data_IF_729389021760
#
_entry.id   IF_729389021760
#
_cell.length_a   1.000
_cell.length_b   1.000
_cell.length_c   1.000
_cell.angle_alpha   90.00
_cell.angle_beta   90.00
_cell.angle_gamma   90.00
#
_symmetry.space_group_name_H-M   'P 1'
#
loop_
_entity.id
_entity.type
_entity.pdbx_description
1 polymer ?
#
# COMPACT_ATOMS: atom_id res chain seq x y z
N UNK A 1 -4.57 -9.66 -7.78
CA UNK A 1 -4.60 -9.46 -6.61
C UNK A 1 -5.09 -7.60 -6.68
N UNK A 2 -5.27 -7.05 -5.29
CA UNK A 2 -5.65 -5.52 -5.12
C UNK A 2 -3.83 -5.40 -4.38
N UNK A 3 -4.02 -4.27 -4.90
CA UNK A 3 -2.43 -3.30 -3.36
C UNK A 3 -3.07 -2.28 -3.19
N UNK A 4 -2.23 -1.44 -2.09
CA UNK A 4 -2.03 -0.38 -2.01
C UNK A 4 -0.57 -0.20 -1.90
N UNK A 5 -0.21 1.02 -2.22
CA UNK A 5 1.33 1.73 -1.93
C UNK A 5 1.10 2.70 -0.77
N UNK A 6 1.66 2.81 0.23
CA UNK A 6 1.67 3.57 1.71
C UNK A 6 3.56 4.36 1.34
N UNK A 7 3.11 5.67 2.03
CA UNK A 7 4.18 6.68 2.16
C UNK A 7 4.37 6.80 3.73
N UNK A 8 5.38 6.18 4.28
CA UNK A 8 5.94 6.67 5.57
C UNK A 8 5.97 8.48 5.62
N UNK A 9 5.13 8.95 6.67
CA UNK A 9 5.42 10.51 6.62
C UNK A 9 6.84 10.42 7.19
N UNK A 10 7.10 9.98 7.82
CA UNK A 10 8.32 10.72 8.73
C UNK A 10 9.90 10.25 8.05
N UNK A 11 9.72 9.52 6.60
CA UNK A 11 11.10 9.46 6.54
C UNK A 11 11.35 8.74 4.47
N UNK A 12 9.98 9.21 4.42
CA UNK A 12 9.26 9.58 2.78
C UNK A 12 9.54 7.69 1.84
N UNK A 13 9.71 7.23 2.86
CA UNK A 13 9.92 5.74 2.54
C UNK A 13 8.23 5.13 1.57
N UNK A 14 8.53 4.12 0.64
CA UNK A 14 7.27 3.84 0.37
C UNK A 14 7.34 2.43 0.34
N UNK A 15 6.64 1.79 0.39
CA UNK A 15 6.13 0.43 0.83
C UNK A 15 4.50 0.09 0.18
N UNK A 16 4.74 -1.29 -0.25
CA UNK A 16 3.80 -1.74 -1.47
C UNK A 16 2.95 -3.20 -0.85
N UNK A 17 1.59 -3.27 -0.86
CA UNK A 17 1.02 -3.78 0.13
C UNK A 17 -0.17 -4.78 -1.28
N UNK A 18 0.34 -5.82 -1.47
CA UNK A 18 -0.43 -6.60 -1.82
C UNK A 18 -1.49 -7.66 -0.91
N UNK A 19 -2.71 -8.03 -1.46
CA UNK A 19 -3.76 -8.60 -0.60
C UNK A 19 -4.99 -8.90 -1.35
N UNK A 20 -5.79 -9.92 -1.16
CA UNK A 20 -6.79 -10.86 -2.33
C UNK A 20 -7.50 -9.64 -2.56
N UNK A 21 -8.27 -10.25 -3.61
CA UNK A 21 -9.54 -8.97 -4.60
C UNK A 21 -10.92 -9.46 -3.78
N UNK A 22 -10.50 -10.07 -2.63
CA UNK A 22 -11.89 -9.94 -1.78
C UNK A 22 -11.86 -8.68 -0.59
N UNK A 23 -11.34 -8.13 -0.80
CA UNK A 23 -10.68 -7.27 0.54
C UNK A 23 -10.99 -5.93 -0.20
N UNK A 24 -11.52 -4.58 0.32
CA UNK A 24 -11.90 -3.47 -0.16
C UNK A 24 -10.43 -2.77 0.26
N UNK A 25 -10.16 -1.52 -0.46
CA UNK A 25 -8.70 -1.12 -0.69
C UNK A 25 -8.93 0.24 1.12
N UNK A 26 -9.92 -0.10 1.37
CA UNK A 26 -10.25 1.07 2.23
C UNK A 26 -10.24 0.42 3.59
N UNK A 27 -10.95 -0.33 3.72
CA UNK A 27 -10.47 -1.81 4.96
C UNK A 27 -8.82 -2.03 4.98
N UNK A 28 -8.15 -2.65 4.11
CA UNK A 28 -7.14 -3.13 4.02
C UNK A 28 -6.04 -1.59 4.05
N UNK A 29 -6.40 -0.49 4.34
CA UNK A 29 -5.90 0.98 4.55
C UNK A 29 -6.10 1.40 5.38
N UNK A 30 -7.35 1.07 6.31
CA UNK A 30 -7.26 1.56 7.81
C UNK A 30 -6.28 0.25 8.56
N UNK A 31 -6.22 -0.79 7.95
CA UNK A 31 -5.24 -2.01 8.83
C UNK A 31 -3.92 -1.34 8.82
N UNK A 32 -3.37 -1.14 7.77
CA UNK A 32 -2.07 -0.48 7.44
C UNK A 32 -1.56 0.37 8.10
N UNK A 33 -2.58 1.38 8.35
CA UNK A 33 -2.40 2.92 9.05
C UNK A 33 -2.12 2.24 10.70
N UNK A 34 -2.52 1.42 10.66
CA UNK A 34 -2.36 0.91 12.87
C UNK A 34 -1.27 -0.24 12.89
N UNK A 35 -0.79 -0.71 11.37
CA UNK A 35 0.47 -1.49 11.48
C UNK A 35 1.43 -1.26 12.38
N UNK A 36 1.93 -2.00 13.11
CA UNK A 36 3.44 -1.35 13.96
C UNK A 36 4.27 -2.52 13.06
N UNK A 37 5.46 -1.99 12.60
CA UNK A 37 6.87 -2.66 12.47
C UNK A 37 8.07 -2.87 13.04
N UNK A 38 8.07 -3.90 13.63
CA UNK A 38 9.51 -4.11 14.18
C UNK A 38 10.75 -4.58 13.37
N UNK A 39 11.22 -3.26 13.55
CA UNK A 39 12.69 -3.43 13.04
C UNK A 39 13.93 -3.61 13.90
N UNK A 40 14.40 -4.74 14.62
CA UNK A 40 15.53 -4.94 15.38
C UNK A 40 14.98 -4.90 17.29
N UNK A 41 13.75 -5.02 17.21
CA UNK A 41 12.93 -4.77 18.41
C UNK A 41 12.00 -4.12 19.05
N UNK A 42 12.03 -2.75 18.52
CA UNK A 42 11.29 -1.55 18.97
C UNK A 42 9.77 -2.24 17.99
N UNK A 43 8.82 -2.28 18.42
CA UNK A 43 7.61 -1.75 18.15
C UNK A 43 7.50 -0.20 17.82
N UNK A 44 7.37 0.16 16.76
CA UNK A 44 6.98 1.42 16.45
C UNK A 44 5.49 1.52 15.51
N UNK A 45 4.95 2.76 15.62
CA UNK A 45 3.64 2.79 15.20
C UNK A 45 4.02 3.92 13.99
N UNK A 46 4.39 3.56 12.48
CA UNK A 46 5.03 3.79 11.61
C UNK A 46 3.56 4.68 11.03
N UNK A 47 3.45 6.20 10.97
CA UNK A 47 2.41 6.77 10.58
C UNK A 47 2.39 6.47 8.65
N UNK A 48 1.58 5.77 8.17
CA UNK A 48 1.52 5.39 6.80
C UNK A 48 0.26 6.35 6.52
N UNK A 49 0.22 7.20 4.76
CA UNK A 49 -0.93 7.22 4.30
C UNK A 49 -0.68 6.52 3.15
N UNK A 50 -1.93 5.99 2.33
CA UNK A 50 -1.93 5.35 1.53
C UNK A 50 -1.69 6.45 -0.08
N UNK A 51 -0.62 6.44 -0.73
CA UNK A 51 -0.40 7.23 -2.00
C UNK A 51 -0.97 6.68 -3.24
N UNK A 52 -1.10 5.71 -3.33
CA UNK A 52 -2.11 4.55 -4.54
C UNK A 52 -2.65 3.58 -4.13
N UNK A 53 -3.12 3.38 -4.93
CA UNK A 53 -3.99 1.93 -4.70
C UNK A 53 -4.82 1.52 -6.22
N UNK A 54 -4.67 0.40 -6.13
CA UNK A 54 -5.18 -0.16 -8.09
C UNK A 54 -5.45 -1.99 -7.72
N UNK A 55 -5.00 -2.50 -8.85
CA UNK A 55 -5.10 -4.42 -8.89
C UNK A 55 -3.36 -4.70 -9.79
N UNK A 56 -3.25 -5.43 -9.31
CA UNK A 56 -2.06 -6.58 -9.38
C UNK A 56 -1.88 -7.89 -9.93
N UNK A 57 -1.23 -8.08 -11.12
CA UNK A 57 -1.03 -9.69 -10.96
C UNK A 57 0.31 -10.07 -10.64
N UNK A 58 0.90 -9.46 -9.70
CA UNK A 58 2.18 -9.82 -8.85
C UNK A 58 3.58 -8.91 -10.10
N UNK A 59 3.39 -8.04 -11.52
CA UNK A 59 4.19 -7.56 -11.84
C UNK A 59 3.83 -6.28 -11.89
N UNK A 60 2.86 -6.12 -12.95
CA UNK A 60 2.38 -5.09 -13.04
C UNK A 60 1.30 -4.24 -11.95
N UNK A 61 1.08 -3.04 -12.21
CA UNK A 61 -0.05 -2.74 -11.24
C UNK A 61 -0.92 -1.81 -12.44
N UNK A 62 -2.45 -1.54 -11.92
CA UNK A 62 -3.14 -0.82 -12.98
C UNK A 62 -4.41 0.05 -12.22
N UNK A 63 -5.45 0.78 -12.83
CA UNK A 63 -6.45 0.75 -12.50
C UNK A 63 -6.69 1.75 -11.45
N UNK A 64 -7.96 1.77 -10.91
CA UNK A 64 -8.40 2.98 -9.71
C UNK A 64 -9.28 2.41 -8.71
N UNK A 65 -8.35 2.57 -7.82
CA UNK A 65 -9.78 2.51 -6.15
C UNK A 65 -10.84 3.24 -5.75
N UNK A 66 -12.10 3.03 -6.08
CA UNK A 66 -13.04 3.96 -5.84
C UNK A 66 -12.77 4.28 -4.87
N UNK A 67 -13.11 2.86 -3.65
CA UNK A 67 -13.03 3.56 -2.26
C UNK A 67 -12.20 4.71 -1.69
N UNK A 68 -10.89 4.46 -2.40
CA UNK A 68 -9.85 5.08 -1.53
C UNK A 68 -9.52 6.70 -2.43
N UNK A 69 -10.54 6.66 -4.02
CA UNK A 69 -10.55 7.37 -4.99
C UNK A 69 -8.86 7.53 -5.24
N UNK A 70 -7.97 6.58 -5.09
CA UNK A 70 -6.86 7.00 -5.79
C UNK A 70 -6.32 6.07 -7.38
N UNK A 71 -5.66 6.27 -7.92
CA UNK A 71 -5.36 5.78 -9.00
C UNK A 71 -3.89 5.13 -9.15
N UNK A 72 -4.27 3.81 -10.02
CA UNK A 72 -2.57 3.71 -9.91
C UNK A 72 -1.41 4.23 -10.47
N UNK A 73 -0.07 4.01 -10.26
CA UNK A 73 0.97 4.96 -10.58
C UNK A 73 2.00 3.66 -11.94
N UNK A 74 1.22 3.04 -12.18
CA UNK A 74 1.29 1.45 -13.11
C UNK A 74 3.07 1.36 -12.48
N UNK A 75 3.80 1.49 -13.77
CA UNK A 75 5.40 1.17 -13.63
C UNK A 75 5.65 1.57 -12.28
N UNK A 76 6.11 2.99 -11.69
CA UNK A 76 6.13 3.38 -10.63
C UNK A 76 5.52 2.34 -9.07
N UNK A 77 4.60 1.90 -9.52
CA UNK A 77 4.35 1.73 -8.09
C UNK A 77 4.75 0.09 -8.83
N UNK A 78 4.89 -0.92 -9.59
CA UNK A 78 5.20 -2.04 -10.30
C UNK A 78 7.10 -2.25 -9.83
N UNK A 79 7.51 -1.15 -9.63
CA UNK A 79 8.51 -0.76 -9.10
C UNK A 79 9.03 -1.32 -7.68
N UNK A 80 7.88 -1.08 -6.60
CA UNK A 80 8.16 -1.60 -5.35
C UNK A 80 7.57 -3.03 -5.46
N UNK A 81 7.42 -3.80 -6.07
CA UNK A 81 6.93 -5.42 -5.91
C UNK A 81 8.36 -5.83 -6.23
N UNK A 82 9.00 -6.63 -5.30
CA UNK A 82 10.42 -7.27 -5.00
C UNK A 82 10.23 -8.75 -4.63
#
# INVERSE_FOLDING_TARGET
MKYIVTGNIDTDEREIFIFSENIHHDCFAEFVGHYKTQKGGDWKRVKRQPISAGFTDGVKCWGYSETLKLKSREHLDAELIK
#
